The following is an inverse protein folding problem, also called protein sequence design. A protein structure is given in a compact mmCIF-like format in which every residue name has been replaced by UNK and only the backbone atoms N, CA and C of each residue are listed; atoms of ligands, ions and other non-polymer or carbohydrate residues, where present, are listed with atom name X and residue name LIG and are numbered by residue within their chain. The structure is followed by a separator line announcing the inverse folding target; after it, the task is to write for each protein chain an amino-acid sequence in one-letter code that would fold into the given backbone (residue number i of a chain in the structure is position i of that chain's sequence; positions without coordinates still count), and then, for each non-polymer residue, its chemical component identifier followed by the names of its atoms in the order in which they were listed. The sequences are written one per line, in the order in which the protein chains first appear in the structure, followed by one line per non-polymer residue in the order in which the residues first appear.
data_IF_202859762187
#
_entry.id   IF_202859762187
#
_cell.length_a   1.000
_cell.length_b   1.000
_cell.length_c   1.000
_cell.angle_alpha   90.00
_cell.angle_beta   90.00
_cell.angle_gamma   90.00
#
_symmetry.space_group_name_H-M   'P 1'
#
loop_
_entity.id
_entity.type
_entity.pdbx_description
1 polymer ?
#
# COMPACT_ATOMS: atom_id res chain seq x y z
N UNK A 1 23.90 40.91 0.96
CA UNK A 1 23.70 39.38 0.04
C UNK A 1 23.25 38.51 1.31
N UNK A 2 21.83 37.78 0.80
CA UNK A 2 21.66 36.90 1.78
C UNK A 2 22.01 35.60 1.31
N UNK A 3 22.64 34.78 2.68
CA UNK A 3 23.06 33.47 2.66
C UNK A 3 22.03 32.46 2.20
N UNK A 4 22.33 31.75 1.39
CA UNK A 4 21.82 30.83 0.94
C UNK A 4 21.79 29.73 1.66
N UNK A 5 20.65 29.58 2.30
CA UNK A 5 20.25 28.22 3.65
C UNK A 5 20.50 27.33 2.79
N UNK A 6 21.33 26.45 3.36
CA UNK A 6 22.11 24.99 2.62
C UNK A 6 21.34 24.13 3.35
N UNK A 7 19.73 23.98 2.74
CA UNK A 7 18.35 23.17 3.17
C UNK A 7 19.05 21.83 3.27
N UNK A 8 18.57 20.55 4.00
CA UNK A 8 19.24 19.03 4.03
C UNK A 8 18.48 17.93 2.81
N UNK A 9 19.33 17.24 1.94
CA UNK A 9 19.05 17.29 0.52
C UNK A 9 18.71 15.94 0.82
N UNK A 10 17.61 15.19 0.14
CA UNK A 10 16.87 14.17 -0.15
C UNK A 10 16.80 13.49 -1.07
N UNK A 11 17.33 12.28 -1.72
CA UNK A 11 16.51 11.83 -2.91
C UNK A 11 15.91 10.87 -2.94
N UNK A 12 15.24 10.56 -3.75
CA UNK A 12 13.55 9.65 -3.82
C UNK A 12 13.95 8.91 -4.96
N UNK A 13 14.02 7.67 -5.06
CA UNK A 13 13.93 6.66 -5.92
C UNK A 13 12.34 6.07 -6.31
N UNK A 14 12.03 6.38 -7.13
CA UNK A 14 10.42 6.28 -7.72
C UNK A 14 9.57 7.02 -7.73
N UNK A 15 8.56 7.94 -8.24
CA UNK A 15 7.29 8.55 -8.88
C UNK A 15 6.49 8.61 -8.77
N UNK A 16 5.92 6.97 -7.95
CA UNK A 16 4.82 6.59 -7.55
C UNK A 16 4.39 7.50 -6.59
N UNK A 17 3.06 6.94 -6.13
CA UNK A 17 2.16 7.96 -5.23
C UNK A 17 3.27 7.55 -3.99
N UNK A 18 3.30 7.02 -3.63
CA UNK A 18 3.83 7.16 -2.23
C UNK A 18 5.57 7.87 -1.97
N UNK A 19 6.00 7.94 -3.69
CA UNK A 19 7.36 8.52 -3.33
C UNK A 19 6.83 10.26 -3.43
N UNK A 20 6.06 10.62 -4.07
CA UNK A 20 5.22 11.83 -4.53
C UNK A 20 4.69 12.44 -3.20
N UNK A 21 4.23 11.56 -2.29
CA UNK A 21 3.81 11.90 -1.48
C UNK A 21 4.98 11.86 -0.02
N UNK A 22 5.99 11.19 -0.31
CA UNK A 22 6.74 11.82 0.66
C UNK A 22 7.65 12.76 0.33
N UNK A 23 7.66 13.07 -1.23
CA UNK A 23 8.35 14.21 -1.40
C UNK A 23 7.89 15.66 -1.07
N UNK A 24 6.60 15.37 -1.33
CA UNK A 24 5.32 16.29 -0.82
C UNK A 24 5.46 16.80 0.59
N UNK A 25 5.45 15.96 1.84
CA UNK A 25 6.05 16.56 2.99
C UNK A 25 7.26 17.01 3.66
N UNK A 26 7.99 16.30 3.18
CA UNK A 26 9.95 16.46 3.67
C UNK A 26 9.90 17.98 2.29
N UNK A 27 9.08 18.47 1.44
CA UNK A 27 9.29 19.49 0.91
C UNK A 27 8.83 20.22 2.24
N UNK A 28 7.62 20.24 2.31
CA UNK A 28 6.68 21.21 3.27
C UNK A 28 7.78 21.21 4.89
N UNK A 29 8.60 20.05 5.29
CA UNK A 29 9.57 20.11 6.47
C UNK A 29 10.74 21.36 6.42
N UNK A 30 10.72 21.67 4.89
CA UNK A 30 12.20 22.06 4.61
C UNK A 30 13.22 21.66 4.03
N UNK A 31 13.10 19.96 3.24
CA UNK A 31 14.34 19.17 2.88
C UNK A 31 14.06 19.92 1.37
N UNK A 32 14.88 20.18 0.21
CA UNK A 32 15.57 19.47 -1.00
C UNK A 32 15.10 18.45 -0.97
N UNK A 33 14.28 17.68 -1.89
CA UNK A 33 14.03 16.88 -2.60
C UNK A 33 14.42 16.67 -4.15
N UNK A 34 15.12 15.93 -4.54
CA UNK A 34 15.24 15.34 -5.97
C UNK A 34 14.74 14.11 -6.43
N UNK A 35 13.76 13.55 -7.07
CA UNK A 35 13.34 12.69 -7.20
C UNK A 35 13.77 11.77 -8.47
N UNK A 36 13.87 10.57 -8.63
CA UNK A 36 14.69 9.85 -9.64
C UNK A 36 13.41 8.73 -10.01
N UNK A 37 13.17 8.93 -11.47
CA UNK A 37 12.17 8.04 -12.07
C UNK A 37 12.63 7.25 -12.92
N UNK A 38 12.75 5.72 -13.29
CA UNK A 38 13.25 5.00 -14.91
C UNK A 38 12.43 5.19 -15.73
N UNK A 39 10.89 5.17 -15.71
CA UNK A 39 10.17 5.74 -16.58
C UNK A 39 9.71 6.92 -16.53
N UNK A 40 8.69 7.21 -17.71
CA UNK A 40 7.58 8.56 -17.82
C UNK A 40 6.71 8.60 -16.67
N UNK A 41 6.43 7.34 -15.97
CA UNK A 41 5.74 7.08 -14.63
C UNK A 41 4.28 6.46 -15.13
N UNK A 42 4.01 6.16 -16.30
CA UNK A 42 2.82 5.96 -16.97
C UNK A 42 2.63 4.44 -17.09
N UNK A 43 3.99 3.71 -16.57
CA UNK A 43 4.00 1.91 -16.68
C UNK A 43 3.56 1.12 -15.19
N UNK A 44 3.26 2.25 -13.93
CA UNK A 44 3.71 1.94 -12.46
C UNK A 44 2.41 1.59 -12.12
N UNK A 45 2.68 0.67 -10.93
CA UNK A 45 0.80 0.38 -10.16
C UNK A 45 0.34 1.70 -9.59
N UNK A 46 1.21 2.92 -9.77
CA UNK A 46 0.29 4.09 -9.65
C UNK A 46 -0.54 4.54 -10.71
N UNK A 47 -0.06 4.23 -11.67
CA UNK A 47 -1.14 5.05 -12.85
C UNK A 47 -2.25 3.86 -12.95
N UNK A 48 -2.59 3.35 -12.40
CA UNK A 48 -3.99 2.31 -13.17
C UNK A 48 -4.12 1.48 -11.86
N UNK A 49 -4.46 2.35 -11.07
CA UNK A 49 -4.62 1.72 -9.73
C UNK A 49 -6.33 2.08 -8.92
N UNK A 50 -6.98 2.66 -10.15
CA UNK A 50 -8.67 3.31 -10.03
C UNK A 50 -8.52 4.79 -8.68
N UNK A 51 -7.40 5.32 -8.27
CA UNK A 51 -7.33 6.56 -7.81
C UNK A 51 -8.55 6.17 -6.22
N UNK A 52 -8.70 4.66 -6.51
CA UNK A 52 -9.30 4.43 -4.77
C UNK A 52 -8.81 4.82 -3.52
N UNK A 53 -9.71 5.40 -2.70
CA UNK A 53 -9.21 5.61 -1.25
C UNK A 53 -10.25 4.88 -0.29
N UNK A 54 -10.29 3.36 0.29
CA UNK A 54 -11.11 2.33 0.50
C UNK A 54 -10.54 2.20 2.40
N UNK A 55 -10.96 3.10 3.11
CA UNK A 55 -10.91 2.62 4.92
C UNK A 55 -11.70 2.11 5.16
N UNK A 56 -13.02 1.40 4.62
CA UNK A 56 -13.85 0.14 4.48
C UNK A 56 -13.11 -0.81 4.95
N UNK A 57 -11.92 -0.86 4.08
CA UNK A 57 -11.54 -2.89 3.38
C UNK A 57 -10.27 -3.08 4.67
N UNK A 58 -10.41 -3.02 5.73
CA UNK A 58 -9.56 -3.43 6.74
C UNK A 58 -9.23 -4.60 7.57
N UNK A 59 -10.26 -5.53 6.87
CA UNK A 59 -10.09 -6.49 7.49
C UNK A 59 -9.10 -7.44 6.61
N UNK A 60 -8.18 -8.63 7.38
CA UNK A 60 -6.94 -9.00 6.19
C UNK A 60 -7.65 -9.84 5.41
N UNK A 61 -6.45 -10.11 4.20
CA UNK A 61 -6.95 -11.52 3.67
C UNK A 61 -6.81 -12.86 4.06
N UNK A 62 -5.82 -12.98 5.09
CA UNK A 62 -5.58 -14.50 6.20
C UNK A 62 -6.92 -14.28 7.51
N UNK A 63 -8.22 -14.63 7.11
CA UNK A 63 -8.96 -14.68 7.77
C UNK A 63 -9.63 -16.33 8.24
N UNK A 64 -9.84 -16.71 9.07
CA UNK A 64 -10.64 -17.87 9.08
C UNK A 64 -11.65 -18.46 7.89
N UNK A 65 -11.09 -19.88 7.71
CA UNK A 65 -11.88 -20.13 6.88
C UNK A 65 -12.01 -19.90 4.68
N UNK A 66 -10.90 -18.87 5.00
CA UNK A 66 -10.26 -18.55 3.55
C UNK A 66 -9.53 -19.87 3.20
N UNK A 67 -8.78 -20.74 3.97
CA UNK A 67 -8.16 -21.98 2.72
C UNK A 67 -8.68 -22.55 3.13
N UNK A 68 -10.24 -23.07 3.63
CA UNK A 68 -11.30 -23.82 2.83
C UNK A 68 -12.03 -23.45 1.87
N UNK A 69 -12.23 -22.11 1.23
CA UNK A 69 -12.31 -21.58 0.30
C UNK A 69 -11.23 -21.73 -0.73
N UNK A 70 -10.07 -21.74 -0.64
CA UNK A 70 -8.65 -21.81 -1.53
C UNK A 70 -8.97 -22.93 -1.97
N UNK A 71 -8.69 -23.91 -0.89
CA UNK A 71 -8.57 -25.66 -1.31
C UNK A 71 -9.82 -25.91 -2.36
N UNK A 72 -10.73 -25.02 -2.21
CA UNK A 72 -12.43 -25.00 -3.40
C UNK A 72 -12.07 -24.81 -4.29
N UNK A 73 -11.56 -23.74 -4.25
CA UNK A 73 -10.96 -23.05 -5.58
C UNK A 73 -10.00 -23.57 -6.22
N UNK A 74 -8.95 -24.50 -6.04
CA UNK A 74 -7.97 -24.93 -6.48
C UNK A 74 -8.67 -26.65 -7.35
N UNK A 75 -9.94 -26.70 -6.82
CA UNK A 75 -10.20 -27.82 -7.74
C UNK A 75 -11.43 -27.49 -8.85
N UNK A 76 -11.60 -25.98 -8.88
CA UNK A 76 -12.34 -25.15 -10.02
C UNK A 76 -11.58 -24.60 -10.71
N UNK A 77 -11.64 -24.39 -11.72
CA UNK A 77 -10.61 -23.97 -12.80
C UNK A 77 -11.41 -22.19 -13.69
N UNK A 78 -12.73 -22.69 -12.94
CA UNK A 78 -13.16 -21.44 -13.38
C UNK A 78 -12.97 -20.32 -11.85
N UNK A 79 -12.50 -20.87 -11.26
CA UNK A 79 -12.05 -19.65 -9.98
C UNK A 79 -11.25 -18.74 -9.89
N UNK A 80 -11.64 -17.55 -9.69
CA UNK A 80 -10.68 -16.34 -9.43
C UNK A 80 -9.35 -15.91 -8.67
N UNK A 81 -8.95 -17.28 -8.02
CA UNK A 81 -7.57 -17.82 -7.60
C UNK A 81 -7.62 -18.88 -7.85
N UNK A 82 -6.45 -19.74 -8.67
CA UNK A 82 -5.90 -20.95 -9.56
C UNK A 82 -5.09 -20.98 -8.74
N UNK A 83 -4.47 -21.87 -7.94
CA UNK A 83 -3.05 -22.42 -7.75
C UNK A 83 -2.97 -23.63 -8.20
N UNK A 84 -2.20 -23.62 -9.37
CA UNK A 84 -1.30 -24.73 -9.82
C UNK A 84 -0.83 -26.02 -9.16
N UNK A 85 -0.83 -27.48 -8.91
CA UNK A 85 -0.71 -28.05 -8.12
C UNK A 85 0.63 -28.26 -8.53
N UNK A 86 1.42 -28.06 -7.85
CA UNK A 86 3.38 -27.87 -7.62
C UNK A 86 3.79 -28.30 -6.59
N UNK A 87 4.46 -30.05 -6.51
CA UNK A 87 5.34 -30.23 -5.05
C UNK A 87 6.50 -28.72 -5.09
N UNK A 88 5.88 -28.18 -4.61
CA UNK A 88 6.75 -27.18 -4.11
C UNK A 88 6.97 -26.70 -2.35
N UNK A 89 7.98 -27.06 -1.70
CA UNK A 89 8.38 -27.02 -0.22
C UNK A 89 8.04 -25.06 -0.13
N UNK A 90 8.59 -24.60 -0.62
CA UNK A 90 7.87 -23.18 -0.11
C UNK A 90 6.83 -22.54 -0.33
N UNK A 91 6.21 -23.40 -0.86
CA UNK A 91 4.62 -23.32 -1.38
C UNK A 91 3.80 -24.09 -0.05
N UNK A 92 4.19 -25.33 0.42
CA UNK A 92 3.64 -25.67 1.60
C UNK A 92 4.24 -25.29 2.99
N UNK A 93 5.38 -24.67 2.96
CA UNK A 93 5.73 -24.31 4.50
C UNK A 93 4.99 -22.46 4.39
N UNK A 94 4.87 -21.87 3.49
CA UNK A 94 4.02 -20.75 3.32
C UNK A 94 2.52 -20.97 2.99
N UNK A 95 1.87 -21.85 2.92
CA UNK A 95 0.35 -22.38 3.11
C UNK A 95 0.32 -22.52 4.59
N UNK A 96 1.08 -23.04 4.96
CA UNK A 96 0.94 -23.52 6.83
C UNK A 96 1.25 -22.47 7.63
N UNK A 97 2.48 -21.37 7.41
CA UNK A 97 2.35 -20.23 7.76
C UNK A 97 1.00 -19.10 7.41
N UNK A 98 0.35 -19.32 6.45
CA UNK A 98 -0.65 -18.60 6.16
C UNK A 98 -2.02 -19.15 6.92
N UNK A 99 -2.08 -20.62 6.76
CA UNK A 99 -3.04 -20.92 8.27
C UNK A 99 -2.70 -20.49 9.55
N UNK A 100 -1.74 -20.88 9.68
CA UNK A 100 -1.45 -20.10 11.43
C UNK A 100 -1.66 -18.93 11.40
N UNK A 101 -1.74 -17.62 10.22
CA UNK A 101 -2.18 -16.70 10.26
C UNK A 101 -3.66 -16.41 10.32
N UNK A 102 -3.97 -17.09 9.50
CA UNK A 102 -5.90 -16.94 9.65
C UNK A 102 -6.69 -17.50 10.58
N UNK A 103 -6.12 -16.91 12.00
CA UNK A 103 -6.89 -17.41 13.17
C UNK A 103 -7.50 -15.58 13.30
N UNK A 104 -8.84 -15.73 14.30
CA UNK A 104 -9.58 -14.49 15.08
C UNK A 104 -8.42 -13.44 15.70
N UNK A 105 -7.55 -14.01 16.27
CA UNK A 105 -7.24 -13.28 17.27
C UNK A 105 -6.00 -12.57 16.80
N UNK A 106 -5.38 -13.05 14.94
CA UNK A 106 -4.27 -12.41 14.44
C UNK A 106 -5.47 -11.22 13.51
N UNK A 107 -6.43 -11.70 13.56
CA UNK A 107 -7.27 -10.97 13.12
C UNK A 107 -7.41 -9.73 13.62
N UNK A 108 -8.53 -9.42 14.56
CA UNK A 108 -8.42 -8.97 15.50
C UNK A 108 -7.50 -7.79 15.71
N UNK A 109 -6.08 -8.51 15.55
CA UNK A 109 -4.82 -7.86 16.41
C UNK A 109 -4.79 -6.95 14.75
N UNK A 110 -4.45 -7.31 13.75
CA UNK A 110 -4.13 -6.87 12.41
C UNK A 110 -5.29 -5.64 12.32
N UNK A 111 -6.15 -6.05 11.63
CA UNK A 111 -7.67 -5.32 11.64
C UNK A 111 -7.35 -4.28 12.35
N UNK A 112 -7.11 -3.82 14.02
CA UNK A 112 -6.77 -2.21 14.09
C UNK A 112 -6.13 -1.56 13.50
N UNK A 113 -4.58 -2.05 13.51
CA UNK A 113 -3.12 -1.11 12.61
C UNK A 113 -4.08 -0.82 11.28
N UNK A 114 -4.31 -1.91 10.61
CA UNK A 114 -4.87 -1.82 9.11
C UNK A 114 -6.23 -0.73 9.31
N UNK A 115 -6.99 -0.78 10.22
CA UNK A 115 -8.25 0.40 10.02
C UNK A 115 -7.50 1.70 10.75
N UNK A 116 -6.27 1.43 11.65
CA UNK A 116 -6.22 3.33 11.61
C UNK A 116 -4.85 3.72 11.35
N UNK A 117 -4.33 2.98 10.31
CA UNK A 117 -3.71 3.36 9.30
C UNK A 117 -4.69 3.90 7.97
N UNK A 118 -5.60 3.23 7.58
CA UNK A 118 -6.24 3.57 6.87
C UNK A 118 -6.88 4.66 6.88
N UNK A 119 -7.68 5.04 8.14
CA UNK A 119 -8.75 6.25 9.10
C UNK A 119 -7.40 7.26 8.52
N UNK A 120 -6.03 7.11 8.94
CA UNK A 120 -5.37 8.33 9.04
C UNK A 120 -4.81 8.48 7.48
N UNK A 121 -4.86 7.81 6.55
CA UNK A 121 -4.28 7.90 4.67
C UNK A 121 -5.53 8.83 4.69
N UNK A 122 -6.89 8.34 5.20
CA UNK A 122 -7.91 9.14 4.57
C UNK A 122 -8.23 10.26 5.02
N UNK A 123 -7.55 10.59 6.13
CA UNK A 123 -7.33 12.00 6.74
C UNK A 123 -6.29 13.26 6.26
N UNK A 124 -5.29 12.32 5.88
CA UNK A 124 -4.03 13.18 5.41
C UNK A 124 -4.27 13.62 3.98
N UNK A 125 -5.32 12.69 3.01
CA UNK A 125 -5.56 12.64 1.63
C UNK A 125 -6.66 14.21 1.58
N UNK A 126 -7.64 13.91 2.88
CA UNK A 126 -8.50 15.08 2.82
C UNK A 126 -8.16 16.31 2.86
N UNK A 127 -6.74 16.12 3.85
CA UNK A 127 -6.15 17.56 4.58
C UNK A 127 -5.00 18.02 3.05
N UNK A 128 -4.40 17.65 2.11
CA UNK A 128 -4.14 17.74 1.23
C UNK A 128 -4.69 17.97 -0.36
N UNK A 129 -6.09 17.78 -0.40
CA UNK A 129 -7.14 17.86 -1.34
C UNK A 129 -7.47 19.66 -0.63
N UNK A 130 -7.90 19.53 0.64
CA UNK A 130 -8.16 20.99 0.52
C UNK A 130 -6.83 21.64 0.68
N UNK A 131 -6.02 21.65 0.69
CA UNK A 131 -5.08 22.58 0.47
C UNK A 131 -4.03 22.80 -0.64
N UNK A 132 -4.46 21.73 -1.22
CA UNK A 132 -4.25 22.01 -3.10
C UNK A 132 -5.82 22.88 -3.82
N UNK A 133 -6.53 22.64 -3.11
CA UNK A 133 -8.07 23.46 -3.45
C UNK A 133 -7.31 25.17 -3.45
N UNK A 134 -6.85 25.63 -1.94
CA UNK A 134 -6.82 26.65 -1.41
C UNK A 134 -5.37 27.26 -2.40
N UNK A 135 -5.09 26.46 -2.64
CA UNK A 135 -3.16 26.93 -4.18
C UNK A 135 -3.88 27.18 -5.25
N UNK A 136 -5.09 26.91 -5.41
CA UNK A 136 -5.89 27.21 -7.04
C UNK A 136 -6.51 28.83 -6.94
N UNK A 137 -7.21 28.76 -5.92
CA UNK A 137 -7.77 30.66 -6.09
C UNK A 137 -6.90 31.56 -5.80
#
# INVERSE_FOLDING_TARGET
MATKANLPQVVIIGSGIIGLYSAYYLQQKGYKVTIIERTDGADGCSYGNAGMIVPSHFIPLAVPGMIEKGIRWMFNSESPFYVKPRLNWDLVSWGIKFYQAANPKQVEKAMLALRDISLLGKRLYQDFAKAEQNRRI
#
